data_IF_812870700522
#
_entry.id   IF_812870700522
#
_cell.length_a   1.000
_cell.length_b   1.000
_cell.length_c   1.000
_cell.angle_alpha   90.00
_cell.angle_beta   90.00
_cell.angle_gamma   90.00
#
_symmetry.space_group_name_H-M   'P 1'
#
loop_
_entity.id
_entity.type
_entity.pdbx_description
1 polymer ?
#
# COMPACT_ATOMS: atom_id res chain seq x y z
N UNK A 1 44.16 31.82 50.62
CA UNK A 1 43.71 32.32 48.94
C UNK A 1 43.13 31.90 48.32
N UNK A 2 41.89 31.83 47.76
CA UNK A 2 40.79 31.18 47.23
C UNK A 2 41.65 30.17 46.09
N UNK A 3 40.57 28.99 46.22
CA UNK A 3 40.62 28.11 45.00
C UNK A 3 39.83 28.77 43.98
N UNK A 4 39.98 29.02 42.83
CA UNK A 4 39.49 29.44 41.35
C UNK A 4 39.52 28.39 40.56
N UNK A 5 38.83 27.08 40.42
CA UNK A 5 38.81 25.98 39.71
C UNK A 5 38.01 26.75 38.31
N UNK A 6 38.91 26.90 37.37
CA UNK A 6 37.95 27.27 36.03
C UNK A 6 37.31 25.97 35.15
N UNK A 7 35.87 26.20 35.71
CA UNK A 7 34.93 25.38 35.80
C UNK A 7 34.73 25.52 33.64
N UNK A 8 35.44 26.77 33.29
CA UNK A 8 34.96 26.90 31.79
C UNK A 8 36.02 25.76 31.02
N UNK A 9 37.24 25.59 31.21
CA UNK A 9 38.13 24.15 30.62
C UNK A 9 37.33 23.04 30.64
N UNK A 10 36.76 22.69 31.62
CA UNK A 10 35.86 21.18 32.02
C UNK A 10 34.94 21.62 31.20
N UNK A 11 33.68 22.98 30.90
CA UNK A 11 33.09 22.77 30.14
C UNK A 11 33.27 22.45 28.79
N UNK A 12 34.44 22.83 28.10
CA UNK A 12 34.63 23.25 26.86
C UNK A 12 35.34 21.56 26.77
N UNK A 13 36.11 20.94 27.52
CA UNK A 13 35.94 19.10 26.78
C UNK A 13 35.52 18.19 27.19
N UNK A 14 34.01 18.85 27.76
CA UNK A 14 33.07 17.53 27.89
C UNK A 14 31.81 18.32 26.91
N UNK A 15 31.77 19.12 25.85
CA UNK A 15 31.40 19.66 24.56
C UNK A 15 31.65 19.14 23.49
N UNK A 16 33.23 18.64 23.34
CA UNK A 16 33.65 17.83 22.30
C UNK A 16 33.57 17.18 22.11
N UNK A 17 32.54 15.58 23.00
CA UNK A 17 32.90 14.75 22.87
C UNK A 17 30.82 14.49 22.83
N UNK A 18 30.65 15.36 22.05
CA UNK A 18 29.12 15.28 21.04
C UNK A 18 29.61 14.10 19.93
N UNK A 19 30.26 12.96 20.97
CA UNK A 19 29.58 11.60 19.56
C UNK A 19 28.39 11.59 18.82
N UNK A 20 29.25 12.32 17.90
CA UNK A 20 28.13 12.12 16.85
C UNK A 20 28.37 10.56 16.41
N UNK A 21 26.60 10.33 16.83
CA UNK A 21 26.41 8.59 17.26
C UNK A 21 26.25 8.86 15.49
N UNK A 22 26.49 8.99 14.44
CA UNK A 22 26.33 8.27 13.34
C UNK A 22 25.93 7.04 13.55
N UNK A 23 24.29 6.87 13.34
CA UNK A 23 23.57 5.92 13.57
C UNK A 23 24.30 4.68 12.75
N UNK A 24 24.96 3.89 13.26
CA UNK A 24 25.34 2.75 12.57
C UNK A 24 24.00 2.11 11.79
N UNK A 25 24.52 2.09 10.05
CA UNK A 25 23.66 1.55 9.45
C UNK A 25 23.18 -0.04 9.50
N UNK A 26 21.91 -0.80 9.96
CA UNK A 26 21.82 -1.80 10.45
C UNK A 26 21.86 -2.86 9.28
N UNK A 27 22.67 -4.04 10.32
CA UNK A 27 23.02 -5.37 9.37
C UNK A 27 22.13 -6.10 9.17
N UNK A 28 21.08 -5.94 7.64
CA UNK A 28 20.04 -6.72 7.66
C UNK A 28 20.10 -7.62 6.60
N UNK A 29 19.44 -8.46 5.98
CA UNK A 29 19.30 -9.71 5.26
C UNK A 29 19.20 -8.57 3.83
N UNK A 30 18.08 -8.16 3.96
CA UNK A 30 17.59 -7.58 2.94
C UNK A 30 17.84 -5.65 2.78
N UNK A 31 17.36 -4.72 2.04
CA UNK A 31 17.43 -3.09 1.92
C UNK A 31 16.04 -3.26 2.07
N UNK A 32 14.79 -3.99 1.93
CA UNK A 32 13.67 -3.52 2.11
C UNK A 32 12.50 -4.81 2.34
N UNK A 33 11.58 -4.82 3.06
CA UNK A 33 10.60 -5.99 3.27
C UNK A 33 9.45 -5.17 1.90
N UNK A 34 9.01 -6.05 1.17
CA UNK A 34 7.78 -5.84 0.37
C UNK A 34 6.44 -6.86 0.98
N UNK A 35 5.42 -6.15 1.43
CA UNK A 35 4.26 -7.12 1.76
C UNK A 35 3.62 -6.86 1.05
N UNK A 36 3.10 -7.96 -0.22
CA UNK A 36 1.64 -8.04 -0.59
C UNK A 36 2.47 -8.32 -2.23
N UNK A 37 2.17 -9.27 -3.02
CA UNK A 37 2.42 -9.44 -3.98
C UNK A 37 1.52 -9.35 -5.55
N UNK A 38 0.88 -8.10 -5.09
CA UNK A 38 0.06 -7.64 -6.08
C UNK A 38 0.12 -6.78 -6.87
N UNK A 39 0.02 -5.94 -7.84
CA UNK A 39 0.30 -4.42 -8.80
C UNK A 39 1.45 -3.90 -7.86
N UNK A 40 1.24 -3.09 -7.08
CA UNK A 40 1.70 -2.16 -5.97
C UNK A 40 2.81 -3.14 -5.66
N UNK A 41 2.86 -4.04 -4.99
CA UNK A 41 3.97 -4.86 -4.34
C UNK A 41 4.75 -5.18 -5.19
N UNK A 42 4.39 -5.44 -6.73
CA UNK A 42 5.42 -5.47 -7.69
C UNK A 42 6.13 -4.56 -8.76
N UNK A 43 5.57 -3.51 -8.54
CA UNK A 43 6.07 -2.56 -9.05
C UNK A 43 7.02 -1.66 -8.49
N UNK A 44 6.94 -1.91 -6.91
CA UNK A 44 8.12 -1.07 -5.95
C UNK A 44 9.26 -2.15 -6.23
N UNK A 45 9.18 -3.87 -6.19
CA UNK A 45 10.04 -4.32 -6.54
C UNK A 45 10.79 -4.37 -7.62
N UNK A 46 10.01 -4.10 -8.80
CA UNK A 46 10.67 -3.51 -10.54
C UNK A 46 11.67 -2.30 -10.13
N UNK A 47 10.97 -1.51 -9.55
CA UNK A 47 11.65 -0.29 -9.04
C UNK A 47 12.71 -0.24 -8.34
N UNK A 48 12.86 -0.71 -7.22
CA UNK A 48 14.15 -1.50 -6.46
C UNK A 48 15.29 -1.93 -7.11
N UNK A 49 14.63 -3.00 -7.77
CA UNK A 49 15.67 -4.12 -8.28
C UNK A 49 16.63 -3.25 -9.61
N UNK A 50 15.81 -2.23 -10.44
CA UNK A 50 16.76 -1.46 -11.21
C UNK A 50 17.95 -0.69 -10.59
N UNK A 51 17.37 -0.42 -9.65
CA UNK A 51 18.61 0.66 -8.43
C UNK A 51 19.37 -0.03 -7.84
N UNK A 52 19.12 -1.54 -7.49
CA UNK A 52 20.70 -2.69 -7.38
C UNK A 52 19.96 -2.50 -5.78
N UNK A 53 18.73 -2.65 -5.19
CA UNK A 53 18.39 -2.56 -4.15
C UNK A 53 17.80 -4.03 -3.72
N UNK A 54 18.66 -4.49 -2.58
CA UNK A 54 18.27 -6.16 -2.21
C UNK A 54 17.12 -5.93 -1.94
N UNK A 55 15.41 -6.65 -1.83
CA UNK A 55 14.41 -6.59 -1.31
C UNK A 55 14.03 -7.84 -1.18
N UNK A 56 12.92 -8.50 -0.22
CA UNK A 56 12.33 -9.55 -0.27
C UNK A 56 10.94 -9.29 -0.42
N UNK A 57 9.92 -9.89 -1.08
CA UNK A 57 9.02 -9.98 -1.16
C UNK A 57 8.08 -11.34 -0.84
N UNK A 58 6.97 -10.63 0.07
CA UNK A 58 6.08 -11.80 0.46
C UNK A 58 4.73 -11.85 -0.08
N UNK A 59 4.14 -12.68 -0.52
CA UNK A 59 3.21 -12.74 -1.29
C UNK A 59 1.86 -14.27 -0.35
N UNK A 60 0.69 -13.69 -0.13
CA UNK A 60 0.04 -15.04 0.29
C UNK A 60 -0.67 -15.53 -0.82
N UNK A 61 -1.00 -15.03 -2.00
CA UNK A 61 -1.72 -15.82 -2.88
C UNK A 61 -3.07 -15.26 -2.98
N UNK A 62 -3.56 -14.32 -2.26
CA UNK A 62 -4.61 -13.65 -2.21
C UNK A 62 -5.04 -12.52 -2.60
N UNK A 63 -5.85 -12.09 -3.28
CA UNK A 63 -5.88 -10.88 -4.53
C UNK A 63 -7.24 -9.91 -4.71
N UNK A 64 -7.46 -8.90 -4.32
CA UNK A 64 -8.51 -8.12 -4.61
C UNK A 64 -9.36 -8.63 -5.86
N UNK A 65 -8.74 -8.54 -7.17
CA UNK A 65 -9.00 -9.39 -8.61
C UNK A 65 -9.05 -10.61 -8.45
N UNK A 66 -8.69 -11.50 -7.70
CA UNK A 66 -8.75 -12.96 -8.01
C UNK A 66 -9.69 -13.43 -8.78
N UNK A 67 -10.96 -13.08 -8.29
CA UNK A 67 -12.14 -13.87 -8.30
C UNK A 67 -12.35 -13.33 -9.86
N UNK A 68 -12.38 -12.41 -10.55
CA UNK A 68 -12.48 -11.51 -11.50
C UNK A 68 -12.37 -12.68 -12.75
N UNK A 69 -12.86 -12.29 -14.17
CA UNK A 69 -11.81 -13.04 -15.30
C UNK A 69 -11.10 -12.26 -16.20
N UNK A 70 -11.01 -11.25 -16.73
CA UNK A 70 -10.17 -10.79 -16.76
C UNK A 70 -10.10 -8.88 -16.30
N UNK A 71 -8.56 -8.58 -16.17
CA UNK A 71 -8.40 -7.37 -15.89
C UNK A 71 -8.40 -6.43 -17.09
N UNK A 72 -8.91 -4.64 -16.89
CA UNK A 72 -9.60 -3.82 -17.94
C UNK A 72 -8.74 -2.64 -17.64
N UNK A 73 -8.62 -1.69 -18.51
CA UNK A 73 -8.12 -0.69 -18.08
C UNK A 73 -6.53 -0.15 -17.41
N UNK A 74 -5.64 -1.18 -18.22
CA UNK A 74 -4.49 -1.48 -18.18
C UNK A 74 -3.38 -1.21 -19.23
N UNK A 75 -2.70 -0.15 -19.52
CA UNK A 75 -2.32 0.11 -21.05
C UNK A 75 -1.47 -1.23 -21.25
N UNK A 76 -1.79 -1.90 -22.32
CA UNK A 76 -0.37 -3.27 -22.90
C UNK A 76 -0.59 -4.53 -22.29
N UNK A 77 -1.84 -4.41 -20.87
CA UNK A 77 -2.36 -5.75 -20.16
C UNK A 77 -3.62 -5.98 -20.14
N UNK A 78 -5.15 -5.00 -21.18
CA UNK A 78 -6.23 -5.20 -21.30
C UNK A 78 -6.64 -6.13 -21.35
N UNK A 79 -7.90 -6.74 -21.23
CA UNK A 79 -8.39 -7.83 -20.79
C UNK A 79 -7.71 -9.06 -21.13
N UNK A 80 -6.88 -9.11 -19.71
CA UNK A 80 -5.89 -9.93 -19.67
C UNK A 80 -6.34 -10.44 -18.19
N UNK A 81 -5.83 -12.17 -18.29
CA UNK A 81 -6.09 -12.71 -16.51
C UNK A 81 -5.37 -12.38 -15.78
N UNK A 82 -5.57 -12.00 -14.57
CA UNK A 82 -4.97 -11.03 -13.66
C UNK A 82 -3.92 -11.94 -13.16
N UNK A 83 -4.00 -13.32 -12.44
CA UNK A 83 -2.47 -13.93 -12.33
C UNK A 83 -1.56 -14.15 -13.35
N UNK A 84 -2.43 -13.73 -15.27
CA UNK A 84 -1.11 -13.85 -16.03
C UNK A 84 -0.16 -12.46 -15.98
N UNK A 85 -0.69 -11.67 -15.52
CA UNK A 85 -0.21 -10.38 -15.32
C UNK A 85 0.43 -10.58 -14.37
N UNK A 86 0.34 -10.64 -12.96
CA UNK A 86 1.37 -10.78 -11.90
C UNK A 86 2.45 -12.13 -12.37
N UNK A 87 2.53 -12.94 -12.93
CA UNK A 87 3.36 -14.20 -13.05
C UNK A 87 4.28 -13.47 -14.31
N UNK A 88 3.74 -12.85 -15.58
CA UNK A 88 4.69 -12.19 -16.39
C UNK A 88 5.56 -10.95 -15.78
N UNK A 89 4.96 -10.12 -14.75
CA UNK A 89 5.61 -9.33 -13.84
C UNK A 89 7.02 -9.46 -13.11
N UNK A 90 6.51 -10.84 -12.06
CA UNK A 90 7.41 -11.62 -11.60
C UNK A 90 8.58 -12.35 -12.41
N UNK A 91 8.24 -12.25 -13.42
CA UNK A 91 9.67 -12.78 -14.65
C UNK A 91 10.27 -12.02 -14.69
N UNK A 92 10.34 -10.86 -15.46
CA UNK A 92 9.93 -9.62 -15.53
C UNK A 92 11.33 -9.07 -14.50
N UNK A 93 10.97 -9.26 -13.41
CA UNK A 93 11.65 -8.36 -12.36
C UNK A 93 13.01 -9.62 -11.96
N UNK A 94 12.65 -10.84 -12.20
CA UNK A 94 13.66 -12.10 -11.76
C UNK A 94 14.48 -11.56 -12.49
N UNK A 95 14.65 -11.19 -13.59
CA UNK A 95 15.90 -11.27 -14.55
C UNK A 95 17.03 -9.86 -13.89
N UNK A 96 16.54 -9.16 -13.20
CA UNK A 96 17.56 -8.34 -12.48
C UNK A 96 18.26 -8.64 -11.15
N UNK A 97 17.20 -10.26 -10.86
CA UNK A 97 18.12 -10.65 -9.43
C UNK A 97 18.37 -10.07 -8.36
N UNK A 98 17.62 -8.91 -7.92
CA UNK A 98 17.67 -8.39 -6.76
C UNK A 98 16.69 -8.94 -5.78
N UNK A 99 15.36 -9.09 -6.09
CA UNK A 99 14.01 -9.26 -5.55
C UNK A 99 13.85 -10.79 -4.82
N UNK A 100 13.31 -11.24 -3.47
CA UNK A 100 13.84 -12.51 -3.64
C UNK A 100 11.91 -12.87 -2.97
N UNK A 101 11.49 -13.58 -3.96
CA UNK A 101 9.81 -13.32 -4.13
C UNK A 101 9.63 -14.90 -2.56
N UNK A 102 8.74 -14.82 -1.48
CA UNK A 102 8.00 -15.76 -1.08
C UNK A 102 6.57 -16.16 -0.77
N UNK A 103 6.59 -16.97 -1.24
CA UNK A 103 5.50 -17.50 -1.69
C UNK A 103 4.37 -17.67 -0.10
N UNK A 104 4.56 -16.90 1.18
CA UNK A 104 4.14 -17.19 2.19
C UNK A 104 3.57 -15.97 2.57
N UNK A 105 2.69 -15.93 3.72
CA UNK A 105 2.16 -14.69 4.33
C UNK A 105 3.11 -14.36 5.42
N UNK A 106 2.99 -13.45 5.65
CA UNK A 106 3.73 -12.62 6.90
C UNK A 106 2.80 -12.65 8.22
N UNK A 107 2.68 -13.10 9.11
CA UNK A 107 2.31 -13.03 10.11
C UNK A 107 2.19 -12.25 11.36
N UNK A 108 4.14 -11.91 11.59
CA UNK A 108 4.26 -11.06 12.14
C UNK A 108 5.42 -9.56 11.29
N UNK A 109 4.63 -8.41 11.74
CA UNK A 109 6.07 -7.25 11.66
C UNK A 109 5.99 -6.23 12.31
N UNK A 110 7.67 -6.14 12.93
CA UNK A 110 8.02 -5.61 13.61
C UNK A 110 9.00 -4.73 13.62
N UNK A 111 9.17 -3.68 14.10
CA UNK A 111 10.20 -2.57 14.52
C UNK A 111 11.36 -3.20 15.37
N UNK A 112 12.54 -3.48 15.44
CA UNK A 112 13.59 -3.39 15.90
C UNK A 112 14.66 -2.54 16.38
N UNK A 113 15.06 -2.82 17.17
CA UNK A 113 16.03 -1.46 18.33
C UNK A 113 16.86 -0.96 17.29
N UNK A 114 17.73 -1.04 16.00
CA UNK A 114 18.43 -1.15 15.38
C UNK A 114 18.03 0.04 14.37
N UNK A 115 17.00 0.33 14.30
CA UNK A 115 15.86 1.35 13.25
C UNK A 115 15.82 0.33 11.96
N UNK A 116 15.76 -1.18 12.03
CA UNK A 116 15.49 -2.04 11.06
C UNK A 116 14.29 -2.73 11.45
N UNK A 117 13.95 -3.50 10.59
CA UNK A 117 12.36 -4.52 10.64
C UNK A 117 11.99 -5.65 10.59
N UNK A 118 11.57 -6.24 11.29
CA UNK A 118 11.54 -7.96 11.07
C UNK A 118 10.75 -8.03 10.48
N UNK A 119 10.29 -9.40 9.85
CA UNK A 119 9.18 -9.85 9.20
C UNK A 119 9.00 -11.32 9.57
N UNK A 120 7.94 -11.75 9.96
CA UNK A 120 7.96 -13.29 10.50
C UNK A 120 7.34 -14.53 9.84
N UNK A 121 7.55 -15.40 9.30
CA UNK A 121 6.88 -16.18 8.45
C UNK A 121 7.30 -17.56 8.98
N UNK A 122 6.14 -18.45 9.64
CA UNK A 122 5.92 -19.48 10.44
C UNK A 122 7.17 -19.34 11.37
N UNK A 123 8.43 -19.96 11.13
CA UNK A 123 9.69 -20.26 12.01
C UNK A 123 11.05 -19.34 11.73
N UNK A 124 10.64 -18.60 10.48
CA UNK A 124 11.44 -17.52 9.70
C UNK A 124 11.32 -16.20 10.04
N UNK A 125 12.59 -15.56 10.09
CA UNK A 125 12.33 -14.13 10.05
C UNK A 125 13.59 -13.66 9.19
N UNK A 126 13.02 -12.48 8.79
CA UNK A 126 13.51 -11.63 7.77
C UNK A 126 13.90 -10.31 8.52
N UNK A 127 15.06 -9.58 8.13
CA UNK A 127 15.11 -8.14 8.24
C UNK A 127 15.34 -7.76 7.34
N UNK A 128 14.91 -6.14 7.23
CA UNK A 128 14.99 -4.90 6.77
C UNK A 128 15.87 -3.75 7.00
N UNK A 129 15.76 -2.67 6.44
CA UNK A 129 16.55 -1.48 6.56
C UNK A 129 14.64 -0.69 6.78
N UNK A 130 13.98 -1.08 5.67
CA UNK A 130 12.62 -0.20 4.85
C UNK A 130 11.73 -1.01 4.92
N UNK A 131 10.22 -0.69 5.13
CA UNK A 131 8.92 -1.60 4.78
C UNK A 131 8.10 -0.97 3.48
N UNK A 132 7.29 -1.59 2.50
CA UNK A 132 6.37 -1.20 1.69
C UNK A 132 5.30 -2.19 1.94
N UNK A 133 4.31 -1.30 2.71
CA UNK A 133 2.66 -2.22 2.91
C UNK A 133 2.13 -1.95 1.58
N UNK A 134 1.55 -3.14 1.35
CA UNK A 134 1.12 -3.42 -0.20
C UNK A 134 -0.06 -4.34 0.17
N UNK A 135 -0.39 -4.71 1.27
CA UNK A 135 -1.34 -5.99 1.27
C UNK A 135 -2.59 -6.03 0.78
N UNK A 136 -2.88 -4.61 0.24
CA UNK A 136 -4.49 -4.52 -0.11
C UNK A 136 -5.62 -3.76 0.61
N UNK A 137 -6.83 -4.40 0.33
CA UNK A 137 -7.97 -4.62 0.55
C UNK A 137 -9.01 -5.57 0.79
N UNK A 138 -9.86 -6.05 1.56
CA UNK A 138 -11.17 -6.85 1.23
C UNK A 138 -12.31 -6.09 1.05
N UNK A 139 -13.40 -6.56 0.23
CA UNK A 139 -14.33 -5.91 0.22
C UNK A 139 -15.50 -6.67 0.85
N UNK A 140 -15.94 -5.78 1.76
CA UNK A 140 -16.66 -6.25 3.11
C UNK A 140 -18.53 -6.83 2.47
N UNK A 141 -18.64 -7.36 2.07
CA UNK A 141 -19.64 -8.21 1.32
C UNK A 141 -20.93 -8.69 2.45
N UNK A 142 -21.64 -8.68 2.73
CA UNK A 142 -22.61 -8.74 3.36
C UNK A 142 -22.81 -10.15 3.35
N UNK A 143 -23.30 -11.11 4.14
CA UNK A 143 -23.66 -12.96 4.40
C UNK A 143 -25.21 -12.71 3.25
N UNK A 144 -24.87 -12.64 2.50
CA UNK A 144 -26.10 -13.18 1.38
C UNK A 144 -25.55 -14.51 0.49
N UNK A 145 -26.70 -15.65 0.29
CA UNK A 145 -26.23 -16.51 -0.68
C UNK A 145 -26.27 -16.15 -1.80
N UNK A 146 -25.24 -16.17 -2.53
CA UNK A 146 -24.59 -16.30 -3.80
C UNK A 146 -23.95 -15.01 -4.21
N UNK A 147 -24.02 -13.82 -3.29
CA UNK A 147 -22.95 -12.48 -3.41
C UNK A 147 -21.51 -12.83 -3.64
N UNK A 148 -21.07 -13.97 -2.75
CA UNK A 148 -20.00 -14.08 -2.64
C UNK A 148 -19.37 -14.62 -4.25
N UNK A 149 -19.97 -15.64 -4.75
CA UNK A 149 -19.95 -16.33 -5.75
C UNK A 149 -20.24 -15.71 -6.92
N UNK A 150 -21.40 -14.27 -6.92
CA UNK A 150 -20.97 -13.31 -7.80
C UNK A 150 -20.22 -12.82 -7.78
N UNK A 151 -19.52 -12.43 -6.71
CA UNK A 151 -18.36 -10.90 -7.01
C UNK A 151 -17.15 -11.42 -8.40
N UNK A 152 -16.87 -10.22 -8.78
CA UNK A 152 -16.16 -10.47 -9.96
C UNK A 152 -16.66 -11.18 -11.30
N UNK A 153 -17.49 -11.85 -10.84
CA UNK A 153 -18.27 -12.34 -12.41
C UNK A 153 -19.58 -12.17 -12.57
N UNK A 154 -19.58 -10.80 -12.80
CA UNK A 154 -21.18 -10.15 -12.95
C UNK A 154 -21.62 -9.64 -11.77
N UNK A 155 -21.38 -9.42 -10.78
CA UNK A 155 -21.29 -8.67 -9.59
C UNK A 155 -20.08 -7.92 -9.38
N UNK A 156 -19.99 -6.49 -9.43
CA UNK A 156 -18.62 -5.92 -9.37
C UNK A 156 -18.37 -4.45 -8.04
N UNK A 157 -17.91 -3.74 -7.89
CA UNK A 157 -17.83 -3.11 -7.56
C UNK A 157 -17.04 -1.62 -8.36
N UNK A 158 -16.94 -1.76 -9.81
CA UNK A 158 -16.36 -0.66 -10.27
C UNK A 158 -16.60 -0.65 -11.68
N UNK A 159 -17.19 0.00 -12.40
CA UNK A 159 -17.75 -0.01 -14.06
C UNK A 159 -16.61 0.55 -14.86
N UNK A 160 -15.81 1.43 -14.35
CA UNK A 160 -14.57 0.82 -15.30
C UNK A 160 -13.82 -0.06 -15.21
N UNK A 161 -13.46 -1.15 -14.55
CA UNK A 161 -12.79 -2.65 -14.41
C UNK A 161 -13.86 -3.59 -15.44
N UNK A 162 -15.24 -3.24 -15.30
CA UNK A 162 -16.28 -4.22 -15.69
C UNK A 162 -17.73 -4.32 -16.58
N UNK A 163 -17.68 -2.90 -16.53
CA UNK A 163 -18.71 -2.07 -17.10
C UNK A 163 -19.08 -2.18 -18.36
N UNK A 164 -18.09 -2.06 -18.97
CA UNK A 164 -18.05 -2.30 -20.74
C UNK A 164 -18.67 -4.06 -21.14
N UNK A 165 -17.90 -5.22 -20.76
CA UNK A 165 -18.49 -6.29 -20.77
C UNK A 165 -20.22 -6.31 -20.35
N UNK A 166 -20.72 -5.44 -19.57
CA UNK A 166 -22.17 -5.42 -19.27
C UNK A 166 -22.69 -3.96 -19.58
N UNK A 167 -22.25 -3.50 -20.75
CA UNK A 167 -23.50 -2.35 -21.26
C UNK A 167 -24.68 -2.36 -22.04
N UNK A 168 -24.79 -1.84 -21.95
CA UNK A 168 -26.68 -1.75 -22.21
C UNK A 168 -27.44 -2.71 -21.72
N UNK A 169 -26.98 -3.62 -20.57
CA UNK A 169 -27.96 -4.69 -20.19
C UNK A 169 -28.43 -3.82 -18.53
N UNK A 170 -29.33 -4.78 -18.23
CA UNK A 170 -30.44 -4.41 -17.52
C UNK A 170 -28.95 -4.45 -15.81
N UNK A 171 -28.71 -3.58 -15.11
CA UNK A 171 -27.78 -3.57 -13.94
C UNK A 171 -28.65 -2.27 -12.63
N UNK A 172 -27.82 -3.50 -11.49
CA UNK A 172 -28.75 -3.39 -10.08
C UNK A 172 -27.74 -2.82 -9.52
N UNK A 173 -27.70 -2.05 -8.44
CA UNK A 173 -27.00 -1.29 -7.71
C UNK A 173 -27.70 -1.75 -6.34
N UNK A 174 -26.35 -2.83 -5.61
CA UNK A 174 -26.28 -3.56 -4.38
C UNK A 174 -25.48 -2.05 -3.35
N UNK A 175 -26.31 -2.44 -2.30
CA UNK A 175 -25.63 -1.79 -0.98
C UNK A 175 -26.26 -0.25 -0.42
N UNK A 176 -26.12 0.51 0.25
CA UNK A 176 -26.57 1.93 1.03
C UNK A 176 -27.14 2.62 -0.22
N UNK A 177 -27.95 2.95 0.46
CA UNK A 177 -28.99 4.17 -0.67
C UNK A 177 -28.50 5.32 -0.37
N UNK A 178 -27.89 5.80 0.51
CA UNK A 178 -26.79 6.93 0.66
C UNK A 178 -25.91 7.16 -0.18
N UNK A 179 -25.40 6.11 -0.58
CA UNK A 179 -23.77 5.51 -1.79
C UNK A 179 -24.62 5.70 -3.15
N UNK A 180 -25.98 5.33 -3.49
CA UNK A 180 -26.15 4.77 -4.76
C UNK A 180 -26.18 5.43 -5.74
N UNK A 181 -26.49 7.23 -5.46
CA UNK A 181 -26.31 8.38 -6.44
C UNK A 181 -24.58 8.15 -6.90
N UNK A 182 -23.61 7.77 -6.43
CA UNK A 182 -22.48 7.39 -7.18
C UNK A 182 -22.32 6.57 -8.18
N UNK A 183 -23.14 5.80 -7.75
CA UNK A 183 -22.96 4.01 -9.44
C UNK A 183 -23.89 4.72 -9.84
N UNK A 184 -25.12 5.38 -9.46
CA UNK A 184 -26.13 5.81 -11.15
C UNK A 184 -25.59 7.23 -11.70
N UNK A 185 -24.57 8.27 -11.08
CA UNK A 185 -23.76 8.80 -12.26
C UNK A 185 -22.59 8.03 -12.54
N UNK A 186 -22.03 6.94 -12.44
CA UNK A 186 -21.42 6.20 -13.14
C UNK A 186 -21.60 5.51 -14.56
N UNK A 187 -22.82 5.14 -13.98
CA UNK A 187 -23.48 4.11 -14.87
C UNK A 187 -24.01 4.91 -16.10
N UNK A 188 -25.11 6.03 -15.98
CA UNK A 188 -25.78 7.11 -16.93
C UNK A 188 -25.30 7.98 -17.21
N UNK A 189 -25.37 8.45 -18.38
CA UNK A 189 -25.79 8.35 -19.18
C UNK A 189 -25.42 6.95 -20.68
N UNK A 190 -24.14 6.47 -20.03
CA UNK A 190 -23.23 6.08 -21.47
C UNK A 190 -23.23 4.54 -21.19
N UNK A 191 -23.49 4.26 -20.42
CA UNK A 191 -23.06 2.80 -20.02
C UNK A 191 -24.17 1.75 -19.93
N UNK A 192 -25.02 2.61 -18.94
CA UNK A 192 -26.67 1.39 -18.67
C UNK A 192 -27.73 2.33 -18.56
N UNK A 193 -28.69 2.06 -19.36
CA UNK A 193 -30.14 2.74 -19.28
C UNK A 193 -31.56 2.33 -17.86
N UNK A 194 -30.76 0.93 -17.85
CA UNK A 194 -31.87 0.41 -16.80
C UNK A 194 -31.21 0.00 -15.62
N UNK A 195 -31.63 0.73 -14.91
CA UNK A 195 -30.96 0.81 -13.44
C UNK A 195 -32.03 0.53 -12.68
N UNK A 196 -31.88 -0.32 -11.82
CA UNK A 196 -32.35 -0.83 -10.41
C UNK A 196 -31.62 -0.69 -8.91
N UNK A 197 -31.24 -0.04 -8.21
CA UNK A 197 -30.64 0.18 -6.61
C UNK A 197 -32.09 -1.06 -5.95
N UNK A 198 -31.41 -1.91 -5.14
CA UNK A 198 -31.66 -2.94 -4.07
C UNK A 198 -30.51 -2.52 -2.23
N UNK A 199 -31.77 -1.59 -1.84
CA UNK A 199 -31.26 -1.27 -1.06
C UNK A 199 -31.10 -1.96 0.71
N UNK A 200 -31.73 -3.24 0.39
CA UNK A 200 -31.83 -3.97 1.51
C UNK A 200 -32.12 -3.69 2.91
N UNK A 201 -33.12 -2.48 2.95
CA UNK A 201 -33.58 -2.37 4.38
C UNK A 201 -32.92 -1.11 4.35
N UNK A 202 -31.66 -0.85 3.69
CA UNK A 202 -31.15 0.30 4.44
C UNK A 202 -31.71 1.78 3.66
N UNK A 203 -32.77 1.80 3.09
CA UNK A 203 -33.97 2.98 2.82
C UNK A 203 -34.74 3.75 3.72
N UNK A 204 -34.13 3.84 5.23
CA UNK A 204 -34.40 4.55 6.39
C UNK A 204 -34.30 6.60 5.92
N UNK A 205 -34.90 6.87 7.35
CA UNK A 205 -35.05 8.18 7.35
C UNK A 205 -33.67 8.96 7.26
N UNK A 206 -32.91 8.50 8.22
CA UNK A 206 -31.30 8.39 8.35
C UNK A 206 -30.16 8.86 6.96
N UNK A 207 -30.59 7.65 6.27
CA UNK A 207 -29.67 7.23 5.19
C UNK A 207 -29.70 8.28 4.06
N UNK A 208 -31.41 8.68 4.07
CA UNK A 208 -32.07 9.79 3.09
C UNK A 208 -31.63 11.31 3.35
N UNK A 209 -31.94 11.06 4.63
CA UNK A 209 -30.63 12.59 5.29
C UNK A 209 -29.72 12.61 4.83
N UNK A 210 -28.93 11.38 4.71
CA UNK A 210 -27.12 11.35 4.39
C UNK A 210 -27.12 11.82 2.74
N UNK A 211 -27.96 11.09 1.89
CA UNK A 211 -27.87 10.91 0.43
C UNK A 211 -28.32 12.53 0.07
N UNK A 212 -29.27 13.46 1.02
CA UNK A 212 -29.95 14.38 0.87
C UNK A 212 -28.71 15.57 1.15
N UNK A 213 -28.05 15.46 2.23
CA UNK A 213 -27.04 16.18 2.33
C UNK A 213 -26.06 16.20 1.44
N UNK A 214 -25.67 15.02 0.88
CA UNK A 214 -24.37 14.80 -0.08
C UNK A 214 -24.86 15.12 -1.57
N UNK A 215 -25.97 15.01 -1.60
CA UNK A 215 -26.54 14.88 -3.22
C UNK A 215 -27.85 15.12 -3.70
N UNK A 216 -28.35 16.66 -3.25
CA UNK A 216 -29.73 17.68 -3.07
C UNK A 216 -30.32 17.36 -4.38
N UNK A 217 -29.90 17.43 -5.75
CA UNK A 217 -30.85 16.60 -6.60
C UNK A 217 -30.60 15.08 -7.35
N UNK A 218 -30.51 14.40 -6.23
CA UNK A 218 -30.34 12.99 -6.15
C UNK A 218 -32.03 12.35 -6.92
N UNK A 219 -33.20 12.91 -6.26
CA UNK A 219 -34.51 12.59 -6.82
C UNK A 219 -35.16 13.25 -7.83
N UNK A 220 -34.30 14.31 -8.20
CA UNK A 220 -34.74 14.69 -9.74
C UNK A 220 -33.73 14.00 -10.75
N UNK A 221 -32.26 13.61 -10.34
CA UNK A 221 -32.19 12.75 -11.36
C UNK A 221 -32.80 11.34 -11.55
N UNK A 222 -33.24 10.72 -10.42
CA UNK A 222 -33.21 9.17 -10.76
C UNK A 222 -34.84 9.36 -11.08
N UNK A 223 -35.52 10.55 -10.87
CA UNK A 223 -36.64 10.71 -12.00
C UNK A 223 -36.80 10.65 -13.21
N UNK A 224 -35.46 11.38 -13.46
CA UNK A 224 -34.93 12.01 -14.72
C UNK A 224 -34.87 10.58 -15.67
N UNK A 225 -34.11 9.73 -14.69
CA UNK A 225 -33.59 8.47 -15.57
C UNK A 225 -33.99 7.50 -15.23
N UNK A 226 -35.60 7.38 -15.19
CA UNK A 226 -36.64 6.48 -14.04
C UNK A 226 -35.54 5.25 -13.79
N UNK A 227 -34.70 5.33 -12.34
CA UNK A 227 -33.61 4.62 -11.57
C UNK A 227 -34.93 4.23 -10.69
N UNK A 228 -35.30 3.28 -9.87
CA UNK A 228 -36.17 2.96 -9.19
C UNK A 228 -35.46 2.37 -7.93
N UNK A 229 -35.94 2.26 -6.93
CA UNK A 229 -35.41 1.78 -5.50
C UNK A 229 -36.49 0.23 -4.99
N UNK A 230 -35.63 -0.97 -4.92
CA UNK A 230 -36.49 -1.48 -3.98
C UNK A 230 -35.54 -1.91 -2.66
N UNK A 231 -36.51 -1.95 -1.43
CA UNK A 231 -36.11 -1.48 -0.36
C UNK A 231 -35.68 -2.80 0.52
N UNK A 232 -36.25 -4.22 -0.14
CA UNK A 232 -36.97 -5.32 0.77
C UNK A 232 -35.86 -5.82 0.81
N UNK A 233 -35.91 -6.43 2.25
CA UNK A 233 -34.59 -7.80 2.40
C UNK A 233 -34.27 -8.71 1.40
N UNK A 234 -32.77 -8.67 0.97
CA UNK A 234 -32.71 -9.44 -0.09
C UNK A 234 -32.07 -11.30 0.71
N UNK A 235 -32.93 -12.32 0.69
CA UNK A 235 -32.50 -13.49 0.85
C UNK A 235 -31.15 -14.32 0.21
N UNK A 236 -31.48 -13.88 -0.98
CA UNK A 236 -30.39 -15.17 -1.94
C UNK A 236 -30.66 -14.62 -3.65
N UNK A 237 -29.36 -14.20 -3.88
CA UNK A 237 -29.20 -13.58 -5.07
C UNK A 237 -28.71 -15.14 -5.86
N UNK A 238 -29.03 -15.53 -7.34
CA UNK A 238 -28.90 -16.79 -7.21
C UNK A 238 -28.59 -16.47 -8.74
N UNK A 239 -27.26 -17.26 -9.72
CA UNK A 239 -26.74 -17.09 -10.95
C UNK A 239 -27.71 -17.79 -11.63
N UNK A 240 -28.39 -17.71 -12.77
CA UNK A 240 -29.09 -18.27 -13.86
C UNK A 240 -28.59 -18.37 -14.71
N UNK A 241 -27.38 -17.45 -15.16
CA UNK A 241 -26.91 -17.67 -17.25
C UNK A 241 -25.48 -16.95 -16.28
N UNK A 242 -24.47 -18.12 -17.32
CA UNK A 242 -23.26 -17.31 -16.57
C UNK A 242 -22.33 -17.41 -17.78
N UNK A 243 -22.28 -15.63 -17.95
CA UNK A 243 -21.53 -14.75 -18.44
C UNK A 243 -19.88 -15.37 -20.00
N UNK A 244 -19.67 -16.75 -18.77
CA UNK A 244 -18.27 -16.85 -19.16
C UNK A 244 -19.04 -17.85 -20.63
N UNK A 245 -19.59 -18.18 -20.47
CA UNK A 245 -20.57 -19.18 -21.58
C UNK A 245 -21.53 -18.86 -22.26
N UNK A 246 -22.28 -17.58 -22.04
CA UNK A 246 -22.89 -16.60 -22.89
C UNK A 246 -22.70 -15.39 -22.94
N UNK A 247 -21.43 -15.49 -24.03
CA UNK A 247 -20.92 -13.87 -24.40
C UNK A 247 -20.96 -14.06 -26.17
N UNK A 248 -20.46 -12.94 -26.31
CA UNK A 248 -19.77 -12.29 -27.80
C UNK A 248 -18.45 -11.25 -27.77
N UNK A 249 -17.89 -12.61 -27.96
CA UNK A 249 -16.39 -12.26 -27.71
C UNK A 249 -15.86 -11.30 -29.01
N UNK A 250 -16.19 -11.49 -29.87
CA UNK A 250 -16.04 -10.31 -30.83
C UNK A 250 -16.21 -8.33 -30.23
N UNK A 251 -16.82 -8.29 -29.95
CA UNK A 251 -17.57 -7.11 -29.03
C UNK A 251 -17.68 -7.00 -27.74
N UNK A 252 -17.09 -8.08 -26.86
CA UNK A 252 -16.14 -8.30 -25.70
C UNK A 252 -18.16 -8.20 -24.65
N UNK A 253 -18.75 -8.80 -24.57
CA UNK A 253 -20.13 -8.23 -24.26
C UNK A 253 -20.20 -10.27 -23.48
N UNK A 254 -20.44 -9.89 -22.40
CA UNK A 254 -21.16 -11.16 -20.85
C UNK A 254 -22.21 -10.93 -21.04
N UNK A 255 -22.82 -12.00 -20.95
CA UNK A 255 -24.55 -12.26 -20.32
C UNK A 255 -24.44 -12.83 -19.43
N UNK A 256 -24.38 -12.36 -18.34
CA UNK A 256 -24.76 -12.92 -16.93
C UNK A 256 -26.26 -12.75 -16.71
N UNK A 257 -27.29 -13.28 -15.53
CA UNK A 257 -28.02 -13.21 -15.11
C UNK A 257 -28.33 -13.54 -13.91
N UNK A 258 -28.77 -12.76 -13.15
CA UNK A 258 -28.98 -13.22 -11.48
C UNK A 258 -30.48 -12.98 -11.03
N UNK A 259 -31.12 -13.86 -10.43
CA UNK A 259 -32.15 -13.94 -10.12
C UNK A 259 -31.83 -13.24 -8.68
N UNK A 260 -32.90 -12.41 -8.06
CA UNK A 260 -32.78 -11.44 -6.75
C UNK A 260 -33.98 -12.08 -5.79
N UNK A 261 -34.00 -12.80 -4.60
CA UNK A 261 -34.96 -13.55 -3.60
C UNK A 261 -35.66 -12.71 -2.75
N UNK A 262 -36.91 -11.93 -2.65
CA UNK A 262 -36.81 -11.18 -1.36
C UNK A 262 -37.65 -11.72 -0.34
N UNK A 263 -37.75 -11.10 1.13
CA UNK A 263 -38.21 -11.73 2.59
C UNK A 263 -39.48 -11.74 1.88
N UNK A 264 -40.62 -11.03 1.07
CA UNK A 264 -42.12 -11.38 0.81
C UNK A 264 -42.13 -12.07 -0.23
N UNK A 265 -41.35 -13.29 -0.62
CA UNK A 265 -41.28 -13.84 -1.91
C UNK A 265 -41.60 -13.71 -2.86
N UNK A 266 -41.43 -12.36 -3.94
CA UNK A 266 -41.10 -11.74 -4.52
C UNK A 266 -39.62 -11.80 -5.19
N UNK A 267 -39.47 -11.94 -6.41
CA UNK A 267 -38.27 -11.82 -7.00
C UNK A 267 -38.08 -10.80 -8.35
N UNK A 268 -36.67 -10.72 -8.88
CA UNK A 268 -36.28 -9.66 -10.04
C UNK A 268 -34.99 -10.27 -10.61
N UNK A 269 -34.96 -10.06 -11.89
CA UNK A 269 -33.87 -10.48 -12.62
C UNK A 269 -33.45 -9.42 -13.38
N UNK A 270 -32.02 -9.71 -13.00
CA UNK A 270 -31.09 -8.54 -13.67
C UNK A 270 -30.06 -9.47 -14.04
N UNK A 271 -29.16 -8.47 -15.35
CA UNK A 271 -27.93 -8.90 -16.06
C UNK A 271 -26.89 -8.71 -15.35
N UNK A 272 -26.46 -7.59 -14.45
CA UNK A 272 -25.37 -7.69 -13.77
C UNK A 272 -25.49 -6.64 -12.52
N UNK A 273 -24.50 -5.99 -11.79
CA UNK A 273 -24.78 -5.42 -10.86
C UNK A 273 -23.40 -4.68 -10.65
N UNK A 274 -23.40 -3.51 -10.08
CA UNK A 274 -22.58 -2.61 -9.38
C UNK A 274 -22.81 -2.66 -7.80
N UNK A 275 -22.03 -2.79 -6.95
CA UNK A 275 -21.68 -3.03 -5.20
C UNK A 275 -21.40 -1.72 -4.61
N UNK A 276 -22.05 -1.22 -3.95
CA UNK A 276 -21.14 0.21 -3.18
C UNK A 276 -20.71 -0.25 -1.69
N UNK A 277 -20.62 -1.56 -0.91
CA UNK A 277 -20.19 -1.58 0.08
C UNK A 277 -18.66 -1.63 0.08
N UNK A 278 -18.42 -1.03 1.62
CA UNK A 278 -17.48 -1.29 2.63
C UNK A 278 -16.20 -1.86 2.23
N UNK A 279 -14.79 -1.11 2.52
CA UNK A 279 -13.60 -2.30 2.50
C UNK A 279 -12.67 -2.22 3.75
N UNK A 280 -12.02 -3.04 4.21
CA UNK A 280 -11.34 -3.51 5.31
C UNK A 280 -9.66 -3.65 5.18
N UNK A 281 -8.96 -3.49 5.73
CA UNK A 281 -7.20 -3.44 5.31
C UNK A 281 -7.43 -5.28 5.64
N UNK A 282 -6.69 -6.07 4.34
CA UNK A 282 -6.58 -7.44 4.53
C UNK A 282 -5.61 -8.22 5.37
N UNK A 283 -4.62 -7.09 5.94
CA UNK A 283 -3.61 -7.77 6.46
C UNK A 283 -4.08 -6.91 8.08
N UNK A 284 -3.51 -7.36 8.92
CA UNK A 284 -3.11 -6.57 10.30
C UNK A 284 -1.61 -6.26 11.07
N UNK A 285 -0.73 -6.24 9.59
CA UNK A 285 0.48 -5.97 9.93
C UNK A 285 0.45 -4.01 10.17
N UNK A 286 -0.20 -3.37 9.41
CA UNK A 286 -0.09 -1.86 9.78
C UNK A 286 -0.27 -1.95 11.36
N UNK A 287 -1.27 -2.20 11.71
CA UNK A 287 -1.46 -1.64 12.91
C UNK A 287 -0.63 -2.81 14.21
N UNK A 288 0.19 -3.57 13.56
CA UNK A 288 1.16 -4.35 14.58
C UNK A 288 2.36 -3.20 14.33
N UNK A 289 2.41 -2.54 13.77
CA UNK A 289 3.62 -1.31 13.32
C UNK A 289 3.46 -0.17 14.04
N UNK A 290 1.90 -0.31 14.09
CA UNK A 290 1.14 1.01 14.81
C UNK A 290 1.46 2.13 14.10
N UNK A 291 0.91 2.22 12.72
CA UNK A 291 1.18 3.27 11.88
C UNK A 291 -0.24 3.47 11.92
N UNK A 292 -0.43 4.88 11.95
CA UNK A 292 -1.79 5.63 11.72
C UNK A 292 -2.74 5.34 10.77
N UNK A 293 -3.45 5.62 10.87
CA UNK A 293 -5.09 4.96 9.82
C UNK A 293 -5.94 6.15 10.33
N UNK A 294 -6.88 5.99 8.47
CA UNK A 294 -7.60 7.06 8.03
C UNK A 294 -8.63 6.29 7.82
N UNK A 295 -9.58 6.39 8.95
CA UNK A 295 -11.10 5.42 8.29
C UNK A 295 -9.96 3.86 8.82
N UNK A 296 -10.13 2.94 7.55
CA UNK A 296 -10.28 1.93 6.94
C UNK A 296 -8.59 1.73 6.70
N UNK A 297 -8.45 3.22 6.24
CA UNK A 297 -6.89 2.91 5.23
C UNK A 297 -5.46 3.48 6.17
N UNK A 298 -4.33 2.85 5.43
CA UNK A 298 -3.23 3.40 5.96
C UNK A 298 -3.24 4.70 5.93
N UNK A 299 -2.72 5.46 6.87
CA UNK A 299 -2.35 6.65 6.19
C UNK A 299 -1.51 7.59 5.55
N UNK A 300 -1.09 7.85 4.24
CA UNK A 300 0.28 8.37 3.57
C UNK A 300 -0.22 9.58 2.79
N UNK A 301 -1.23 10.09 3.44
CA UNK A 301 -0.68 11.52 3.17
C UNK A 301 0.46 12.26 3.35
N UNK A 302 1.24 11.83 4.04
CA UNK A 302 2.68 12.38 3.97
C UNK A 302 3.29 12.01 2.12
N UNK A 303 4.57 13.14 2.43
CA UNK A 303 5.20 12.47 0.81
C UNK A 303 5.70 11.29 0.87
N UNK A 304 5.78 10.91 -0.70
CA UNK A 304 6.22 9.78 -0.88
C UNK A 304 5.63 8.70 -0.30
N UNK A 305 4.39 8.71 -0.32
CA UNK A 305 3.03 7.52 0.78
C UNK A 305 3.76 7.11 1.78
N UNK A 306 4.67 7.83 2.40
CA UNK A 306 5.33 7.96 4.05
C UNK A 306 3.93 7.70 5.05
N UNK A 307 3.74 6.55 6.17
CA UNK A 307 3.04 5.94 6.95
C UNK A 307 4.00 7.61 7.92
N UNK A 308 3.11 7.15 9.51
CA UNK A 308 3.23 7.98 10.61
C UNK A 308 4.97 7.20 11.27
N UNK A 309 4.93 5.86 10.45
CA UNK A 309 6.48 5.08 11.33
C UNK A 309 7.66 5.18 9.69
N UNK A 310 8.45 6.52 10.61
CA UNK A 310 10.02 6.15 9.39
C UNK A 310 10.51 5.01 8.81
N UNK A 311 10.39 5.28 7.95
CA UNK A 311 10.78 3.74 7.31
C UNK A 311 9.84 2.78 6.35
N UNK A 312 8.63 3.78 6.39
CA UNK A 312 7.38 2.58 6.00
C UNK A 312 6.61 3.50 5.17
N UNK A 313 6.19 3.27 4.50
CA UNK A 313 5.25 3.18 3.06
C UNK A 313 3.86 2.51 2.93
N UNK A 314 2.37 3.05 3.17
CA UNK A 314 1.76 2.56 2.35
C UNK A 314 1.27 2.68 0.79
N UNK A 315 1.01 1.61 0.15
CA UNK A 315 0.76 1.50 -1.53
C UNK A 315 -0.35 0.76 -1.78
N UNK A 316 -0.71 0.71 -3.24
CA UNK A 316 -1.76 0.00 -3.54
C UNK A 316 -3.32 0.30 -2.63
N UNK A 317 -4.16 -0.43 -2.82
CA UNK A 317 -5.46 -0.17 -2.33
C UNK A 317 -5.64 -0.22 -0.74
N UNK A 318 -4.51 -0.63 0.18
CA UNK A 318 -4.40 0.03 1.58
C UNK A 318 -4.38 0.95 2.21
N UNK A 319 -4.00 1.99 1.14
CA UNK A 319 -3.60 3.59 1.19
C UNK A 319 -4.93 4.31 1.41
N UNK A 320 -4.28 5.67 2.21
CA UNK A 320 -5.83 6.17 2.06
C UNK A 320 -6.21 7.36 1.18
N UNK A 321 -5.42 7.03 -0.06
CA UNK A 321 -6.11 8.09 -1.38
C UNK A 321 -7.04 7.79 -1.67
N UNK A 322 -7.49 6.71 -1.52
CA UNK A 322 -8.77 6.33 -2.50
C UNK A 322 -9.13 5.66 -3.60
N UNK A 323 -8.21 5.82 -4.39
CA UNK A 323 -7.96 5.41 -5.78
C UNK A 323 -7.80 3.90 -5.64
N UNK A 324 -8.36 3.02 -6.22
CA UNK A 324 -8.35 1.46 -6.13
C UNK A 324 -8.28 1.01 -7.60
N UNK A 325 -7.22 1.27 -8.03
CA UNK A 325 -7.40 0.86 -9.83
C UNK A 325 -5.68 -0.19 -10.08
N UNK A 326 -5.47 -1.00 -11.14
CA UNK A 326 -4.54 -1.48 -11.22
C UNK A 326 -3.32 -0.41 -11.59
N UNK A 327 -3.25 0.41 -12.61
CA UNK A 327 -2.37 1.42 -12.71
C UNK A 327 -2.37 2.32 -11.52
N UNK A 328 -3.02 2.91 -10.85
CA UNK A 328 -2.74 3.59 -9.71
C UNK A 328 -2.04 2.75 -8.52
N UNK A 329 -2.41 1.56 -8.28
CA UNK A 329 -1.69 0.46 -7.71
C UNK A 329 0.12 0.80 -8.23
N UNK A 330 0.68 0.49 -9.37
CA UNK A 330 1.47 0.20 -9.50
C UNK A 330 2.47 1.90 -9.76
N UNK A 331 1.16 2.89 -9.92
CA UNK A 331 1.94 4.44 -9.68
C UNK A 331 2.42 4.31 -8.03
N UNK A 332 1.45 4.16 -7.15
CA UNK A 332 1.87 4.14 -5.95
C UNK A 332 2.82 3.00 -5.25
N UNK A 333 3.16 2.30 -6.09
CA UNK A 333 4.27 1.43 -5.70
C UNK A 333 5.59 1.53 -6.00
N UNK A 334 5.24 2.70 -7.49
CA UNK A 334 6.53 3.07 -8.38
C UNK A 334 7.11 4.18 -6.87
N UNK A 335 6.23 5.05 -6.63
CA UNK A 335 6.29 5.93 -5.81
C UNK A 335 6.69 5.55 -4.93
N UNK A 336 6.56 5.19 -3.67
CA UNK A 336 7.02 4.82 -2.59
C UNK A 336 8.58 4.32 -3.06
N UNK A 337 9.06 3.22 -4.26
CA UNK A 337 10.07 2.10 -3.99
C UNK A 337 10.93 3.75 -4.61
N UNK A 338 10.94 4.36 -5.18
CA UNK A 338 12.10 5.80 -5.47
C UNK A 338 12.13 7.01 -4.20
N UNK A 339 11.04 7.07 -3.44
CA UNK A 339 11.18 8.08 -2.29
C UNK A 339 12.21 6.66 -1.33
N UNK A 340 11.69 5.65 -0.58
CA UNK A 340 12.30 4.32 -0.31
C UNK A 340 13.86 4.75 -0.89
N UNK A 341 14.26 4.15 -1.97
CA UNK A 341 15.79 4.58 -2.30
C UNK A 341 16.11 5.81 -2.13
N UNK A 342 16.00 6.72 -2.36
CA UNK A 342 16.38 7.88 -1.72
C UNK A 342 16.70 8.11 -0.25
N UNK A 343 15.83 8.03 0.48
CA UNK A 343 16.32 7.91 1.96
C UNK A 343 17.16 6.87 2.31
N UNK A 344 17.32 5.48 1.83
CA UNK A 344 18.27 4.59 1.91
C UNK A 344 19.56 4.82 1.46
N UNK A 345 19.69 5.82 0.26
CA UNK A 345 20.80 6.14 -0.43
C UNK A 345 21.29 7.53 0.19
N UNK A 346 20.59 8.31 1.34
CA UNK A 346 20.91 9.02 1.95
C UNK A 346 21.81 8.90 3.08
N UNK A 347 20.59 8.04 3.88
CA UNK A 347 21.97 7.11 4.90
C UNK A 347 22.51 6.70 4.35
N UNK A 348 23.79 5.81 3.54
CA UNK A 348 24.22 5.43 3.10
C UNK A 348 25.60 6.93 2.61
N UNK A 349 25.33 7.74 2.40
CA UNK A 349 25.90 9.40 1.87
C UNK A 349 26.31 10.13 3.20
N UNK A 350 25.27 9.52 4.13
CA UNK A 350 25.35 10.29 5.54
C UNK A 350 26.66 9.31 6.74
N UNK A 351 26.43 8.15 6.67
CA UNK A 351 26.95 7.38 6.89
C UNK A 351 28.74 7.65 6.52
N UNK A 352 28.53 7.38 5.09
CA UNK A 352 30.00 7.00 4.83
C UNK A 352 30.73 8.92 4.77
N UNK A 353 30.33 9.70 4.71
CA UNK A 353 30.77 11.14 5.02
C UNK A 353 30.88 11.28 6.41
N UNK A 354 30.14 10.83 7.62
CA UNK A 354 30.50 10.61 8.87
C UNK A 354 31.54 10.11 9.07
N UNK A 355 32.12 8.37 8.63
CA UNK A 355 33.26 8.10 8.69
C UNK A 355 34.78 8.79 8.30
N UNK A 356 34.31 9.56 6.93
CA UNK A 356 35.15 10.62 6.33
C UNK A 356 35.93 11.71 7.45
N UNK A 357 34.84 12.38 7.81
CA UNK A 357 35.23 13.29 9.05
C UNK A 357 35.66 12.10 10.57
N UNK A 358 35.78 11.39 10.91
CA UNK A 358 35.85 10.27 12.07
C UNK A 358 37.82 10.06 11.37
N UNK A 359 37.93 9.80 10.17
CA UNK A 359 39.10 9.36 9.85
C UNK A 359 39.94 10.95 9.98
N UNK A 360 39.26 11.78 9.34
CA UNK A 360 40.40 12.81 9.41
C UNK A 360 40.41 13.62 11.15
N UNK A 361 39.77 13.10 11.63
CA UNK A 361 39.62 13.94 13.46
C UNK A 361 40.73 12.75 14.24
N UNK A 362 40.86 11.36 13.80
CA UNK A 362 41.67 10.65 13.86
C UNK A 362 43.08 11.28 13.86
N UNK A 363 43.58 11.23 12.64
CA UNK A 363 44.39 11.39 11.73
C UNK A 363 45.16 12.51 12.55
N UNK A 364 44.43 14.20 12.51
CA UNK A 364 44.55 14.92 13.25
C UNK A 364 44.70 15.32 14.88
N UNK A 365 44.06 13.93 15.63
CA UNK A 365 44.67 13.66 16.82
C UNK A 365 45.96 13.29 16.93
N UNK A 366 46.02 11.91 16.18
CA UNK A 366 47.62 11.46 15.87
C UNK A 366 48.47 11.98 16.13
N UNK A 367 48.34 13.01 14.88
CA UNK A 367 49.05 13.87 14.26
C UNK A 367 49.59 15.11 14.86
N UNK A 368 48.60 15.45 16.27
CA UNK A 368 48.82 15.97 17.20
C UNK A 368 49.87 15.31 18.34
N UNK A 369 49.68 14.57 18.40
CA UNK A 369 49.93 13.03 19.80
C UNK A 369 51.25 13.00 19.63
N UNK A 370 51.78 12.66 17.87
CA UNK A 370 53.03 12.78 17.31
C UNK A 370 53.82 14.13 17.39
N UNK A 371 53.63 15.06 17.03
CA UNK A 371 53.74 16.36 17.31
C UNK A 371 54.48 16.77 19.00
N UNK A 372 53.60 16.68 20.03
CA UNK A 372 53.82 16.56 21.17
C UNK A 372 54.62 16.07 21.64
N UNK A 373 54.78 14.74 21.23
CA UNK A 373 55.76 13.55 21.39
C UNK A 373 57.22 14.21 21.51
N UNK A 374 57.39 14.65 19.44
CA UNK A 374 58.63 14.97 19.24
C UNK A 374 59.26 16.26 20.15
N UNK A 375 58.14 17.66 20.05
CA UNK A 375 58.11 18.59 20.92
C UNK A 375 58.87 18.08 22.26
N UNK A 376 58.27 17.26 22.97
CA UNK A 376 58.73 16.97 24.15
C UNK A 376 60.42 16.11 24.28
N UNK A 377 60.28 15.58 23.37
CA UNK A 377 61.70 14.70 23.29
C UNK A 377 63.19 15.90 22.94
N UNK A 378 62.65 17.01 21.88
CA UNK A 378 63.56 18.07 21.59
C UNK A 378 63.90 18.92 23.08
N UNK A 379 63.21 19.35 23.90
CA UNK A 379 63.00 20.23 24.89
C UNK A 379 63.78 19.33 26.30
N UNK A 380 63.54 17.61 26.34
CA UNK A 380 63.84 16.95 27.17
C UNK A 380 65.51 17.19 26.63
N UNK A 381 65.94 16.91 25.35
CA UNK A 381 67.26 16.88 24.86
C UNK A 381 67.85 18.18 25.23
N UNK A 382 67.16 19.57 25.11
CA UNK A 382 68.09 21.16 25.30
C UNK A 382 68.46 21.33 26.91
N UNK A 383 67.21 20.22 27.80
CA UNK A 383 67.01 20.72 29.02
C UNK A 383 68.50 19.52 29.23
N UNK A 384 68.85 18.11 29.01
CA UNK A 384 69.96 17.52 28.94
C UNK A 384 71.60 18.13 28.56
N UNK A 385 71.19 18.97 27.92
CA UNK A 385 72.31 19.80 27.13
C UNK A 385 72.74 21.01 27.85
N UNK A 386 71.96 21.54 28.42
CA UNK A 386 71.97 22.97 29.59
C UNK A 386 72.44 22.40 30.85
N UNK A 387 72.29 21.50 31.32
CA UNK A 387 72.27 21.14 32.34
C UNK A 387 73.27 20.33 32.69
N UNK A 388 74.48 20.35 31.86
CA UNK A 388 75.73 19.68 31.97
C UNK A 388 76.87 20.62 31.67
N UNK A 389 76.00 21.95 32.47
CA UNK A 389 77.20 22.66 32.79
C UNK A 389 77.14 23.15 33.75
#
# INVERSE_FOLDING_TARGET
MMFTCNWTALLCALLSILSVCVADIPQTNYDVIIIGGGPSGLSAASALSRVLRKSVLFDSGEYRNNPTRHMHDVIGNDHVVPAEFRKTAREQISFYNMTTFIDQKVTKLEKTGDNAFQATVGDQQYTARKVILGSGVKDDLPDVPGLQEGFGKGIFWCPWCDGFEHRNQSMGVLGDISEAYGAVRELHPTLNKDIRIYANGTNTTEQIAILDKNHPNWRKVFQAYNVTVNNKPILNITRIQDGAVVNDPAIRLEFDKFQIYFADNSSEVRGAFITNYGTSQRSDLPAQLGVEMLGSKINTLRKGLQTSVPGVWGVGDANSDNSTNVPHGMSSGKSAAVYCHVELAQEELDRDAGLEKRETEFDAESFHETTERQMGSEIQDLYKRLSRR
#
